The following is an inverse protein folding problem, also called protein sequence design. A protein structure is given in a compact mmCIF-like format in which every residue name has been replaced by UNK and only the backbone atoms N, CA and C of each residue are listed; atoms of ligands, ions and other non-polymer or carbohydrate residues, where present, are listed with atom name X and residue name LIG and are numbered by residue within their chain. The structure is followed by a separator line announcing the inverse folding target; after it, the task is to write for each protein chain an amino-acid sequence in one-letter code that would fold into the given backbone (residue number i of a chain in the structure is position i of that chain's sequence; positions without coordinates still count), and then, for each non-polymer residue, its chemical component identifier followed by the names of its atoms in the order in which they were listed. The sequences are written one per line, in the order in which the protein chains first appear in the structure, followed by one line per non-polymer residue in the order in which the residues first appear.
data_IF_227779443508
#
_entry.id   IF_227779443508
#
_cell.length_a   1.000
_cell.length_b   1.000
_cell.length_c   1.000
_cell.angle_alpha   90.00
_cell.angle_beta   90.00
_cell.angle_gamma   90.00
#
_symmetry.space_group_name_H-M   'P 1'
#
loop_
_entity.id
_entity.type
_entity.pdbx_description
1 polymer ?
#
# COMPACT_ATOMS: atom_id res chain seq x y z
N UNK A 1 -21.59 -17.48 30.72
CA UNK A 1 -21.10 -16.76 31.40
C UNK A 1 -21.03 -15.00 30.11
N UNK A 2 -22.17 -14.73 29.58
CA UNK A 2 -22.66 -13.92 28.72
C UNK A 2 -21.84 -12.77 29.31
N UNK A 3 -20.83 -11.89 28.25
CA UNK A 3 -19.90 -10.68 28.22
C UNK A 3 -20.78 -9.58 28.72
N UNK A 4 -20.86 -8.46 29.96
CA UNK A 4 -21.66 -7.51 29.87
C UNK A 4 -21.60 -6.55 29.07
N UNK A 5 -22.84 -5.95 28.27
CA UNK A 5 -22.78 -4.86 27.08
C UNK A 5 -21.63 -3.84 27.34
N UNK A 6 -21.52 -3.46 28.60
CA UNK A 6 -20.86 -2.33 28.95
C UNK A 6 -19.17 -3.00 28.33
N UNK A 7 -18.78 -4.25 28.35
CA UNK A 7 -17.40 -4.45 28.10
C UNK A 7 -17.26 -4.72 26.64
N UNK A 8 -18.23 -4.98 25.78
CA UNK A 8 -18.68 -4.68 24.42
C UNK A 8 -17.98 -3.38 23.99
N UNK A 9 -19.05 -2.00 24.67
CA UNK A 9 -18.84 -0.84 24.50
C UNK A 9 -16.75 -0.44 24.52
N UNK A 10 -16.23 -0.51 25.32
CA UNK A 10 -14.86 -0.40 25.84
C UNK A 10 -14.26 -1.17 24.67
N UNK A 11 -14.58 -2.55 24.34
CA UNK A 11 -13.74 -3.52 23.50
C UNK A 11 -13.85 -2.53 22.07
N UNK A 12 -14.53 -2.07 21.62
CA UNK A 12 -15.00 -1.63 20.13
C UNK A 12 -14.61 -0.17 20.58
N UNK A 13 -14.28 0.73 21.29
CA UNK A 13 -13.28 2.17 21.19
C UNK A 13 -12.08 1.26 21.66
N UNK A 14 -11.30 0.36 22.06
CA UNK A 14 -10.06 -0.02 22.00
C UNK A 14 -9.60 -0.15 20.43
N UNK A 15 -10.72 -1.23 20.12
CA UNK A 15 -10.30 -1.42 19.00
C UNK A 15 -10.30 -0.32 17.70
N UNK A 16 -11.44 0.77 17.53
CA UNK A 16 -11.04 1.70 16.77
C UNK A 16 -9.58 2.33 17.16
N UNK A 17 -9.53 3.06 18.38
CA UNK A 17 -8.04 3.71 18.60
C UNK A 17 -6.60 2.66 18.08
N UNK A 18 -6.88 1.76 17.58
CA UNK A 18 -5.81 0.92 17.37
C UNK A 18 -5.89 0.46 16.07
N UNK A 19 -6.94 0.36 15.62
CA UNK A 19 -7.42 0.86 13.95
C UNK A 19 -6.64 2.24 13.29
N UNK A 20 -6.98 3.34 14.46
CA UNK A 20 -6.55 4.38 14.02
C UNK A 20 -4.58 4.81 13.73
N UNK A 21 -4.52 4.11 14.82
CA UNK A 21 -2.43 4.15 14.84
C UNK A 21 -2.52 3.79 13.36
N UNK A 22 -2.89 3.14 12.56
CA UNK A 22 -2.35 2.54 11.39
C UNK A 22 -2.33 3.61 10.25
N UNK A 23 -2.77 5.06 10.48
CA UNK A 23 -2.83 6.33 9.42
C UNK A 23 -2.59 7.30 10.48
N UNK A 24 -1.55 8.00 8.92
CA UNK A 24 -1.21 9.67 9.49
C UNK A 24 -1.54 10.28 8.36
N UNK A 25 -2.82 10.93 7.79
CA UNK A 25 -2.81 11.73 7.23
C UNK A 25 -2.30 13.00 7.28
N UNK A 26 -2.38 13.95 6.38
CA UNK A 26 -2.20 15.35 6.20
C UNK A 26 -2.64 15.80 5.13
N UNK A 27 -2.58 17.25 5.31
CA UNK A 27 -3.06 18.18 4.21
C UNK A 27 -2.06 18.81 3.30
N UNK A 28 -0.92 18.63 4.22
CA UNK A 28 0.39 19.39 3.23
C UNK A 28 0.75 18.96 2.06
N UNK A 29 1.02 20.12 1.42
CA UNK A 29 1.87 19.71 -0.07
C UNK A 29 3.13 19.58 -0.15
N UNK A 30 3.77 18.53 -0.03
CA UNK A 30 5.00 18.63 -0.09
C UNK A 30 6.10 18.80 -1.33
N UNK A 31 5.29 18.00 -2.53
CA UNK A 31 5.99 18.08 -4.00
C UNK A 31 5.10 18.40 -4.91
N UNK A 32 4.92 18.76 -5.95
CA UNK A 32 4.26 18.74 -7.17
C UNK A 32 5.40 18.12 -8.39
N UNK A 33 4.55 17.42 -9.56
CA UNK A 33 4.66 16.83 -10.49
C UNK A 33 6.36 18.20 -10.98
N UNK A 34 5.65 19.46 -11.21
CA UNK A 34 6.69 20.39 -11.60
C UNK A 34 7.67 20.35 -10.94
N UNK A 35 7.96 20.03 -9.43
CA UNK A 35 9.69 20.42 -9.23
C UNK A 35 10.21 18.98 -9.54
N UNK A 36 9.65 18.15 -9.92
CA UNK A 36 10.46 17.30 -10.95
C UNK A 36 10.24 17.48 -12.74
N UNK A 37 10.29 18.89 -12.71
CA UNK A 37 10.15 18.86 -14.56
C UNK A 37 8.93 17.54 -14.93
N UNK A 38 7.81 17.34 -14.81
CA UNK A 38 6.75 16.27 -14.71
C UNK A 38 5.72 17.22 -15.11
N UNK A 39 4.79 16.78 -16.29
CA UNK A 39 3.78 17.07 -16.47
C UNK A 39 2.65 16.45 -15.95
N UNK A 40 1.48 16.93 -15.01
CA UNK A 40 0.14 16.24 -14.79
C UNK A 40 -0.87 16.48 -15.12
N UNK A 41 -2.03 15.48 -15.39
CA UNK A 41 -3.33 15.69 -15.31
C UNK A 41 -3.94 15.70 -13.74
N UNK A 42 -4.57 16.38 -13.38
CA UNK A 42 -5.29 16.85 -12.03
C UNK A 42 -6.65 16.09 -12.33
N UNK A 43 -6.80 14.62 -11.56
CA UNK A 43 -8.56 14.21 -11.62
C UNK A 43 -9.27 13.72 -10.50
N UNK A 44 -10.52 13.64 -10.49
CA UNK A 44 -11.47 13.56 -9.35
C UNK A 44 -12.34 12.31 -10.21
N UNK A 45 -12.08 11.25 -9.05
CA UNK A 45 -13.03 10.34 -9.27
C UNK A 45 -13.70 9.88 -8.23
N UNK A 46 -14.84 9.00 -7.95
CA UNK A 46 -15.86 8.50 -6.80
C UNK A 46 -14.94 6.92 -6.42
N UNK A 47 -14.83 7.31 -5.06
CA UNK A 47 -14.87 5.61 -4.11
C UNK A 47 -15.89 4.89 -4.61
N UNK A 48 -15.97 3.73 -3.61
CA UNK A 48 -16.89 3.21 -3.88
C UNK A 48 -18.24 2.89 -3.50
N UNK A 49 -18.12 4.27 -2.46
CA UNK A 49 -19.66 4.80 -1.87
C UNK A 49 -20.14 6.37 -2.29
N UNK A 50 -19.44 6.83 -3.37
CA UNK A 50 -19.24 8.00 -3.79
C UNK A 50 -18.12 9.08 -3.16
N UNK A 51 -17.16 9.18 -1.75
CA UNK A 51 -16.54 9.70 -1.62
C UNK A 51 -15.59 10.10 -3.07
N UNK A 52 -15.72 11.38 -3.05
CA UNK A 52 -14.42 12.61 -3.75
C UNK A 52 -13.33 12.11 -3.19
N UNK A 53 -12.38 11.65 -4.33
CA UNK A 53 -10.64 11.17 -4.65
C UNK A 53 -10.12 12.15 -5.55
N UNK A 54 -9.26 12.25 -4.99
CA UNK A 54 -8.44 12.72 -6.09
C UNK A 54 -6.88 12.64 -5.94
N UNK A 55 -6.39 13.01 -7.33
CA UNK A 55 -5.54 12.06 -7.88
C UNK A 55 -4.55 12.87 -8.98
N UNK A 56 -3.39 12.22 -9.71
CA UNK A 56 -2.88 12.74 -10.58
C UNK A 56 -2.72 11.56 -11.78
N UNK A 57 -2.78 12.00 -13.03
CA UNK A 57 -1.74 10.83 -13.85
C UNK A 57 -0.87 12.10 -14.10
N UNK A 58 0.15 11.38 -14.54
CA UNK A 58 1.61 11.87 -15.06
C UNK A 58 1.88 11.10 -15.77
N UNK A 59 1.90 11.46 -17.57
CA UNK A 59 2.50 11.10 -18.57
C UNK A 59 3.23 10.45 -18.74
N UNK A 60 4.41 9.35 -18.82
CA UNK A 60 5.19 9.02 -19.44
C UNK A 60 5.97 9.97 -20.27
N UNK A 61 7.78 9.97 -19.75
CA UNK A 61 8.36 10.91 -21.06
C UNK A 61 8.79 10.45 -22.20
N UNK A 62 7.84 10.73 -23.06
CA UNK A 62 8.28 9.84 -24.49
C UNK A 62 7.39 8.94 -24.78
N UNK A 63 7.94 7.41 -25.88
CA UNK A 63 6.27 6.62 -25.71
C UNK A 63 6.33 5.91 -24.34
N UNK A 64 4.67 5.73 -24.19
CA UNK A 64 4.65 5.03 -22.90
C UNK A 64 5.04 3.26 -23.09
N UNK A 65 5.19 2.67 -22.12
CA UNK A 65 5.09 1.17 -22.49
C UNK A 65 3.47 0.68 -21.51
N UNK A 66 3.02 1.59 -21.00
CA UNK A 66 1.52 1.39 -20.09
C UNK A 66 2.00 2.18 -18.77
N UNK A 67 0.81 1.77 -17.99
CA UNK A 67 0.46 2.72 -16.56
C UNK A 67 0.73 2.01 -15.15
N UNK A 68 1.57 2.80 -14.55
CA UNK A 68 1.73 2.29 -13.43
C UNK A 68 0.72 2.81 -12.24
N UNK A 69 -0.24 1.94 -11.64
CA UNK A 69 -0.97 2.57 -10.54
C UNK A 69 -0.76 2.61 -9.21
N UNK A 70 0.20 3.50 -8.74
CA UNK A 70 0.55 3.78 -7.22
C UNK A 70 0.16 3.89 -5.72
N UNK A 71 -0.03 3.11 -5.23
CA UNK A 71 -0.76 2.90 -3.75
C UNK A 71 0.75 3.01 -2.85
N UNK A 72 0.57 4.49 -2.09
CA UNK A 72 1.22 5.09 -1.44
C UNK A 72 0.92 4.15 0.37
N UNK A 73 1.95 4.38 1.28
CA UNK A 73 2.08 3.93 2.50
C UNK A 73 0.98 4.48 3.55
N UNK A 74 1.37 4.72 4.43
CA UNK A 74 0.28 5.34 5.55
C UNK A 74 0.99 6.92 6.08
N UNK A 75 1.71 7.37 5.59
CA UNK A 75 2.22 8.49 6.23
C UNK A 75 1.44 9.66 5.09
N UNK A 76 1.46 10.84 5.39
CA UNK A 76 0.99 12.19 4.42
C UNK A 76 0.07 12.04 3.50
N UNK A 77 0.46 11.85 2.25
CA UNK A 77 -0.48 12.03 1.46
C UNK A 77 0.57 11.66 -0.11
N UNK A 78 -0.48 11.68 -1.31
CA UNK A 78 -0.02 11.88 -2.35
C UNK A 78 1.75 12.80 -2.78
N UNK A 79 1.32 13.61 -2.60
CA UNK A 79 2.30 14.86 -3.34
C UNK A 79 3.56 14.32 -2.31
N UNK A 80 3.95 14.21 -0.70
CA UNK A 80 5.09 13.30 -0.30
C UNK A 80 5.58 12.26 -0.76
N UNK A 81 4.85 11.20 -1.08
CA UNK A 81 5.28 10.21 -1.82
C UNK A 81 5.72 10.60 -3.52
N UNK A 82 5.44 11.88 -4.09
CA UNK A 82 5.97 11.55 -5.27
C UNK A 82 7.41 11.62 -5.71
N UNK A 83 8.27 11.59 -4.30
CA UNK A 83 9.38 11.34 -4.76
C UNK A 83 9.72 9.77 -4.32
N UNK A 84 9.25 9.10 -4.58
CA UNK A 84 9.44 7.62 -4.60
C UNK A 84 8.78 6.97 -6.00
N UNK A 85 8.42 7.83 -7.23
CA UNK A 85 7.69 6.99 -7.96
C UNK A 85 8.11 8.27 -9.28
N UNK A 86 8.56 9.70 -8.81
CA UNK A 86 8.98 10.35 -10.20
C UNK A 86 9.77 10.25 -11.04
N UNK A 87 10.94 9.08 -11.07
CA UNK A 87 11.63 8.84 -11.86
C UNK A 87 10.95 7.42 -12.69
N UNK A 88 9.59 7.16 -12.41
CA UNK A 88 8.94 6.07 -13.99
C UNK A 88 8.61 6.66 -14.49
N UNK A 89 8.07 8.00 -14.90
CA UNK A 89 7.99 8.63 -15.82
C UNK A 89 9.24 8.54 -17.17
N UNK A 90 9.91 8.73 -16.77
CA UNK A 90 11.14 8.57 -17.58
C UNK A 90 11.55 7.26 -17.76
N UNK A 91 11.40 6.29 -16.88
CA UNK A 91 11.58 4.66 -17.17
C UNK A 91 10.45 4.12 -18.39
N UNK A 92 9.75 5.80 -19.14
CA UNK A 92 8.58 5.23 -20.28
C UNK A 92 7.77 4.57 -19.63
N UNK A 93 6.53 5.37 -17.67
CA UNK A 93 5.29 4.55 -17.73
C UNK A 93 4.68 5.64 -17.21
N UNK A 94 3.18 5.94 -17.78
CA UNK A 94 2.53 6.70 -17.31
C UNK A 94 2.24 6.48 -15.78
N UNK A 95 2.21 7.35 -14.81
CA UNK A 95 2.04 6.75 -13.57
C UNK A 95 0.49 7.53 -12.93
N UNK A 96 -0.71 6.77 -12.02
CA UNK A 96 -1.69 7.53 -11.66
C UNK A 96 -1.37 7.10 -10.07
N UNK A 97 -1.48 7.98 -9.71
CA UNK A 97 -1.83 8.28 -8.02
C UNK A 97 -2.45 8.98 -7.39
N UNK A 98 -2.87 8.61 -5.89
CA UNK A 98 -4.48 9.23 -5.29
C UNK A 98 -4.09 9.66 -3.97
N UNK A 99 -5.01 10.22 -3.54
CA UNK A 99 -5.21 9.95 -2.28
C UNK A 99 -6.42 9.43 -2.07
N UNK A 100 -6.43 8.76 -1.15
CA UNK A 100 -7.12 8.08 0.20
C UNK A 100 -8.29 8.90 0.46
N UNK A 101 -9.54 8.41 0.63
CA UNK A 101 -10.16 8.96 2.06
C UNK A 101 -9.79 9.92 2.70
N UNK A 102 -9.81 10.83 3.15
CA UNK A 102 -9.24 11.29 4.38
C UNK A 102 -7.84 11.85 4.55
N UNK A 103 -7.04 11.60 3.55
CA UNK A 103 -5.79 12.28 3.07
C UNK A 103 -5.68 13.39 2.01
N UNK A 104 -4.56 14.04 2.24
CA UNK A 104 -4.18 15.22 1.10
C UNK A 104 -5.52 16.19 0.67
N UNK A 105 -5.90 15.92 -0.43
CA UNK A 105 -7.51 16.46 -1.34
C UNK A 105 -8.70 16.00 -1.84
N UNK A 106 -8.66 14.62 -0.71
CA UNK A 106 -9.94 13.65 -1.15
C UNK A 106 -10.64 13.85 0.00
N UNK A 107 -12.11 13.74 -0.35
CA UNK A 107 -13.07 14.23 1.05
C UNK A 107 -13.35 12.60 1.92
N UNK A 108 -13.87 13.01 2.95
CA UNK A 108 -14.29 11.78 3.79
C UNK A 108 -13.28 11.67 5.15
N UNK A 109 -13.27 10.51 5.63
CA UNK A 109 -12.16 10.11 6.86
C UNK A 109 -11.92 8.63 6.76
N UNK A 110 -10.76 8.48 6.93
CA UNK A 110 -10.29 7.04 6.92
C UNK A 110 -10.76 6.14 7.70
N UNK A 111 -10.85 5.00 6.85
CA UNK A 111 -11.64 3.46 7.60
C UNK A 111 -10.85 2.45 6.39
N UNK A 112 -10.59 1.67 7.38
CA UNK A 112 -10.07 0.48 6.42
C UNK A 112 -11.27 -0.13 5.53
N UNK A 113 -12.35 -0.42 5.70
CA UNK A 113 -13.04 -0.73 4.06
C UNK A 113 -13.37 0.51 3.18
N UNK A 114 -13.01 1.86 3.96
CA UNK A 114 -13.20 2.99 2.85
C UNK A 114 -12.13 2.52 1.89
N UNK A 115 -10.97 2.12 2.85
CA UNK A 115 -9.66 2.89 1.64
C UNK A 115 -9.75 1.74 0.93
N UNK A 116 -10.06 0.38 0.72
CA UNK A 116 -10.25 -0.80 0.33
C UNK A 116 -11.43 -0.87 -1.14
N UNK A 117 -12.33 0.41 -0.50
CA UNK A 117 -13.20 0.60 -1.63
C UNK A 117 -12.18 1.63 -2.55
N UNK A 118 -12.18 2.63 -1.87
CA UNK A 118 -11.18 3.97 -2.86
C UNK A 118 -10.06 2.81 -3.73
N UNK A 119 -8.75 1.59 -3.36
CA UNK A 119 -8.45 0.97 -4.12
C UNK A 119 -8.91 0.72 -5.45
N UNK A 120 -9.89 -0.25 -5.00
CA UNK A 120 -11.39 -0.99 -6.15
C UNK A 120 -11.51 0.04 -6.93
N UNK A 121 -11.87 1.54 -6.24
CA UNK A 121 -12.11 2.59 -7.40
C UNK A 121 -11.28 3.10 -8.36
N UNK A 122 -9.80 2.62 -7.73
CA UNK A 122 -8.47 4.33 -8.27
C UNK A 122 -8.08 2.45 -9.39
N UNK A 123 -8.41 1.39 -9.20
CA UNK A 123 -8.13 0.99 -10.81
C UNK A 123 -9.01 0.77 -11.58
N UNK A 124 -10.25 0.82 -11.38
CA UNK A 124 -11.56 0.82 -11.94
C UNK A 124 -11.44 2.21 -12.88
N UNK A 125 -10.95 3.23 -12.42
CA UNK A 125 -10.81 4.39 -12.67
C UNK A 125 -9.61 4.76 -13.27
N UNK A 126 -8.33 4.12 -13.56
CA UNK A 126 -7.42 3.91 -14.78
C UNK A 126 -8.09 2.87 -16.04
N UNK A 127 -8.64 1.94 -15.27
CA UNK A 127 -9.42 1.55 -16.34
C UNK A 127 -10.12 1.93 -17.43
N UNK A 128 -10.69 2.54 -17.43
CA UNK A 128 -11.91 3.64 -17.43
C UNK A 128 -11.71 4.79 -18.56
N UNK A 129 -10.15 5.27 -18.66
CA UNK A 129 -9.30 6.54 -18.94
C UNK A 129 -9.39 6.23 -20.37
N UNK A 130 -9.52 6.65 -21.20
CA UNK A 130 -9.91 6.61 -23.65
C UNK A 130 -8.93 6.50 -23.64
N UNK A 131 -7.24 7.54 -22.92
CA UNK A 131 -6.18 7.46 -23.86
C UNK A 131 -5.18 6.73 -22.76
N UNK A 132 -5.66 6.04 -21.93
CA UNK A 132 -4.50 4.84 -20.94
C UNK A 132 -5.14 3.48 -21.71
N UNK A 133 -3.82 2.61 -22.86
CA UNK A 133 -3.90 1.14 -23.24
C UNK A 133 -3.97 0.48 -21.10
N UNK A 134 -5.60 0.35 -21.14
CA UNK A 134 -5.75 -0.75 -20.48
C UNK A 134 -5.68 -2.31 -20.61
N UNK A 135 -4.77 -2.32 -21.45
CA UNK A 135 -4.20 -4.01 -21.75
C UNK A 135 -3.08 -3.92 -20.60
N UNK A 136 -2.11 -2.64 -20.37
CA UNK A 136 -0.73 -2.90 -20.06
C UNK A 136 -0.76 -2.16 -18.31
N UNK A 137 -1.12 -2.39 -17.60
CA UNK A 137 -1.82 -1.86 -16.14
C UNK A 137 -0.66 -2.40 -15.08
N UNK A 138 0.09 -1.58 -14.55
CA UNK A 138 0.92 -2.37 -13.61
C UNK A 138 0.60 -1.63 -12.27
N UNK A 139 0.87 -2.54 -11.27
CA UNK A 139 0.23 -2.24 -9.60
C UNK A 139 1.96 -1.97 -9.05
N UNK A 140 2.31 -0.57 -8.45
CA UNK A 140 3.47 -0.87 -7.37
C UNK A 140 2.97 -0.18 -6.15
N UNK A 141 3.50 -0.64 -5.20
CA UNK A 141 2.59 -0.44 -3.74
C UNK A 141 3.31 -0.60 -2.82
N UNK A 142 3.33 0.92 -1.86
CA UNK A 142 4.33 0.39 -0.63
C UNK A 142 3.58 0.57 0.19
N UNK A 143 4.28 -0.64 1.49
CA UNK A 143 3.74 -0.54 2.61
C UNK A 143 2.46 -1.27 3.12
N UNK A 144 1.49 -0.04 3.62
CA UNK A 144 0.05 0.15 4.27
C UNK A 144 -0.42 -0.42 2.28
N UNK A 145 0.17 0.90 0.97
CA UNK A 145 -0.51 0.50 0.28
C UNK A 145 -1.21 -0.70 -0.65
N UNK A 146 0.69 -1.43 -0.49
CA UNK A 146 0.66 -3.10 -0.67
C UNK A 146 -0.80 -3.52 0.02
N UNK A 147 -0.92 -3.56 1.11
CA UNK A 147 -2.49 -4.05 1.65
C UNK A 147 -3.40 -4.21 0.84
N UNK A 148 -3.86 -2.78 0.78
CA UNK A 148 -4.97 -2.46 -0.10
C UNK A 148 -4.88 -3.04 -1.59
N UNK A 149 -3.78 -2.38 -2.21
CA UNK A 149 -3.19 -3.62 -3.45
C UNK A 149 -3.76 -5.05 -3.23
N UNK A 150 -3.39 -5.38 -2.73
CA UNK A 150 -3.54 -6.85 -2.43
C UNK A 150 -4.76 -7.16 -2.68
N UNK A 151 -5.59 -6.37 -1.60
CA UNK A 151 -6.98 -6.96 -1.44
C UNK A 151 -7.70 -6.60 -2.27
N UNK A 152 -7.79 -5.77 -2.74
CA UNK A 152 -8.18 -5.29 -4.29
C UNK A 152 -7.91 -6.05 -5.32
N UNK A 153 -7.30 -6.09 -5.62
CA UNK A 153 -7.23 -7.61 -6.58
C UNK A 153 -7.14 -9.29 -6.32
N UNK A 154 -6.83 -9.49 -5.21
CA UNK A 154 -7.73 -10.49 -4.89
C UNK A 154 -9.41 -10.89 -4.52
N UNK A 155 -9.81 -9.69 -4.35
CA UNK A 155 -11.33 -9.89 -4.15
C UNK A 155 -12.00 -9.51 -4.94
N UNK A 156 -11.14 -8.86 -6.53
CA UNK A 156 -12.03 -8.49 -8.28
C UNK A 156 -11.33 -8.71 -9.23
N UNK A 157 -11.81 -8.42 -9.95
CA UNK A 157 -11.32 -9.33 -11.64
C UNK A 157 -11.01 -8.16 -12.04
N UNK A 158 -9.72 -8.01 -12.27
CA UNK A 158 -9.41 -6.80 -13.25
C UNK A 158 -8.45 -7.70 -14.14
N UNK A 159 -9.27 -6.86 -15.49
CA UNK A 159 -8.33 -7.05 -16.74
C UNK A 159 -7.28 -6.30 -17.02
N UNK A 160 -6.45 -6.97 -17.26
CA UNK A 160 -5.36 -5.93 -18.04
C UNK A 160 -4.16 -5.33 -17.00
N UNK A 161 -4.13 -6.04 -15.86
CA UNK A 161 -2.79 -5.80 -15.14
C UNK A 161 -2.19 -7.16 -15.41
N UNK A 162 -0.76 -6.39 -15.74
CA UNK A 162 0.46 -7.17 -16.39
C UNK A 162 1.15 -7.85 -15.00
N UNK A 163 1.64 -6.66 -14.15
CA UNK A 163 2.69 -7.53 -12.94
C UNK A 163 1.97 -6.45 -11.83
N UNK A 164 2.15 -7.06 -10.48
CA UNK A 164 2.25 -6.01 -9.17
C UNK A 164 3.60 -6.41 -8.34
N UNK A 165 3.64 -5.33 -8.10
CA UNK A 165 5.06 -5.20 -7.49
C UNK A 165 4.75 -4.64 -5.80
N UNK A 166 4.79 -5.08 -4.92
CA UNK A 166 4.87 -4.97 -3.37
C UNK A 166 6.13 -4.66 -2.46
N UNK A 167 6.25 -3.36 -1.82
CA UNK A 167 7.67 -3.22 -0.76
C UNK A 167 6.87 -2.92 -0.01
N UNK A 168 7.88 -3.73 0.99
CA UNK A 168 7.74 -3.09 2.59
C UNK A 168 6.61 -3.26 3.19
N UNK A 169 5.46 -4.32 2.28
CA UNK A 169 4.49 -4.83 3.12
C UNK A 169 4.06 -5.59 3.69
N UNK A 170 3.57 -5.12 5.12
CA UNK A 170 3.24 -6.07 5.88
C UNK A 170 2.04 -7.22 5.83
N UNK A 171 2.38 -7.92 6.30
CA UNK A 171 1.73 -9.44 6.22
C UNK A 171 0.05 -9.38 6.81
N UNK A 172 0.04 -8.99 7.99
CA UNK A 172 -1.00 -9.29 8.46
C UNK A 172 -1.47 -7.79 9.24
N UNK A 173 -2.35 -7.53 10.12
CA UNK A 173 -2.82 -6.26 10.78
C UNK A 173 -2.93 -6.50 11.86
N UNK A 174 -3.02 -7.75 12.75
CA UNK A 174 -2.78 -8.17 13.68
C UNK A 174 -0.92 -8.57 14.07
N UNK A 175 -0.45 -8.98 13.61
CA UNK A 175 1.16 -9.14 13.22
C UNK A 175 1.94 -8.03 13.28
N UNK A 176 1.15 -7.25 12.88
CA UNK A 176 2.09 -5.49 12.56
C UNK A 176 1.55 -4.77 13.91
N UNK A 177 0.22 -4.87 14.26
CA UNK A 177 -0.01 -4.34 15.29
C UNK A 177 0.67 -4.52 16.66
N UNK A 178 1.16 -6.13 16.68
CA UNK A 178 1.56 -6.66 18.07
C UNK A 178 2.90 -6.38 17.82
N UNK A 179 3.56 -6.21 16.39
CA UNK A 179 5.00 -5.77 16.74
C UNK A 179 5.53 -4.02 16.88
N UNK A 180 4.45 -3.20 16.87
CA UNK A 180 4.36 -1.72 16.83
C UNK A 180 4.06 -1.59 18.38
N UNK A 181 3.31 -1.69 19.05
CA UNK A 181 2.87 -2.06 20.56
C UNK A 181 4.08 -2.75 21.66
N UNK A 182 4.64 -3.35 20.58
CA UNK A 182 6.31 -4.19 21.38
C UNK A 182 7.10 -2.87 21.61
N UNK A 183 7.47 -2.28 20.33
CA UNK A 183 8.48 -1.37 20.37
C UNK A 183 8.17 -0.39 21.07
N UNK A 184 6.67 0.54 20.88
CA UNK A 184 5.93 1.75 21.86
C UNK A 184 5.88 1.39 23.09
N UNK A 185 5.70 0.51 23.61
CA UNK A 185 5.37 0.17 25.55
C UNK A 185 6.79 0.41 26.28
N UNK A 186 7.20 1.05 26.63
CA UNK A 186 8.24 1.22 27.43
C UNK A 186 8.14 -0.21 28.46
N UNK A 187 9.58 -0.36 29.01
CA UNK A 187 8.87 -1.12 30.11
C UNK A 187 8.04 -0.71 31.56
N UNK A 188 7.73 0.60 31.92
CA UNK A 188 6.67 1.01 32.34
C UNK A 188 5.30 0.59 32.80
N UNK A 189 5.16 0.40 31.80
CA UNK A 189 3.54 0.06 31.50
C UNK A 189 3.22 -1.48 31.59
N UNK A 190 4.43 -2.17 31.79
CA UNK A 190 4.54 -3.80 32.53
C UNK A 190 4.22 -3.67 33.72
N UNK A 191 4.83 -2.69 34.51
CA UNK A 191 4.66 -2.39 36.38
C UNK A 191 3.66 -2.12 37.00
N UNK A 192 2.57 -2.07 36.53
CA UNK A 192 1.08 -1.95 36.67
C UNK A 192 0.42 -3.66 36.61
N UNK A 193 0.62 -4.07 38.16
CA UNK A 193 0.28 -5.84 37.67
C UNK A 193 -1.16 -5.78 36.93
N UNK A 194 -2.30 -4.95 38.33
CA UNK A 194 -3.65 -5.29 37.93
C UNK A 194 -3.84 -4.25 35.94
N UNK A 195 -3.47 -3.62 35.08
CA UNK A 195 -3.61 -3.17 33.93
C UNK A 195 -3.28 -3.92 33.10
N UNK A 196 -2.10 -4.77 33.69
CA UNK A 196 -1.38 -5.31 32.13
C UNK A 196 -1.55 -6.85 32.02
N UNK A 197 -2.86 -7.46 32.59
CA UNK A 197 -3.06 -8.75 32.39
C UNK A 197 -4.26 -9.08 31.50
N UNK A 198 -5.54 -7.75 31.05
CA UNK A 198 -6.50 -7.87 30.58
C UNK A 198 -6.82 -7.56 29.30
N UNK A 199 -4.98 -6.22 29.16
CA UNK A 199 -5.62 -5.02 27.89
C UNK A 199 -4.90 -6.10 26.69
N UNK A 200 -3.58 -6.97 26.97
CA UNK A 200 -2.72 -7.60 25.68
C UNK A 200 -4.05 -8.69 25.04
N UNK A 201 -4.77 -9.26 25.50
CA UNK A 201 -5.13 -10.44 24.89
C UNK A 201 -6.54 -9.48 23.88
N UNK A 202 -7.17 -8.51 24.82
CA UNK A 202 -8.57 -7.91 24.56
C UNK A 202 -7.83 -6.95 23.59
N UNK A 203 -7.46 -6.04 23.59
CA UNK A 203 -6.66 -5.70 22.26
C UNK A 203 -6.39 -6.47 20.99
N UNK A 204 -5.82 -7.59 20.55
CA UNK A 204 -5.92 -8.39 19.61
C UNK A 204 -7.11 -8.93 19.03
N UNK A 205 -8.04 -9.17 20.14
CA UNK A 205 -9.40 -10.00 19.71
C UNK A 205 -10.04 -8.80 19.09
N UNK A 206 -10.09 -7.51 19.30
CA UNK A 206 -10.91 -6.44 18.57
C UNK A 206 -10.47 -6.07 17.55
N UNK A 207 -9.05 -6.20 17.21
CA UNK A 207 -8.59 -6.21 15.62
C UNK A 207 -8.96 -6.51 14.49
N UNK A 208 -9.34 -6.01 13.68
CA UNK A 208 -9.87 -7.19 12.59
C UNK A 208 -8.98 -7.07 11.80
N UNK A 209 -9.17 -8.55 11.02
CA UNK A 209 -7.59 -9.20 10.25
C UNK A 209 -8.09 -8.82 9.18
N UNK A 210 -9.45 -8.06 8.68
CA UNK A 210 -9.87 -7.94 7.40
C UNK A 210 -8.81 -7.30 6.41
N UNK A 211 -8.75 -7.99 5.24
CA UNK A 211 -8.30 -7.27 4.13
C UNK A 211 -6.16 -7.72 4.12
N UNK A 212 -6.01 -8.88 5.53
CA UNK A 212 -4.91 -8.39 5.65
C UNK A 212 -4.25 -9.87 4.69
N UNK A 213 -2.97 -9.24 3.83
CA UNK A 213 -2.27 -9.37 3.09
C UNK A 213 -2.09 -11.49 2.95
N UNK A 214 -1.76 -12.05 4.28
CA UNK A 214 -1.42 -13.31 3.93
C UNK A 214 -3.11 -14.34 3.83
N UNK A 215 -3.89 -13.82 4.07
CA UNK A 215 -5.11 -14.48 3.62
C UNK A 215 -5.59 -14.11 2.34
N UNK A 216 -4.72 -13.57 1.46
CA UNK A 216 -5.65 -13.13 0.27
C UNK A 216 -4.32 -12.80 -1.07
N UNK A 217 -2.93 -13.17 -0.60
CA UNK A 217 -1.87 -13.20 -1.73
C UNK A 217 -1.94 -14.22 -2.84
N UNK A 218 -2.06 -15.18 -2.19
CA UNK A 218 -2.43 -16.47 -3.02
C UNK A 218 -3.61 -16.50 -4.51
N UNK A 219 -4.37 -15.30 -4.16
CA UNK A 219 -5.20 -15.12 -5.13
C UNK A 219 -4.98 -14.01 -6.41
N UNK A 220 -3.47 -13.94 -6.23
CA UNK A 220 -2.94 -12.93 -7.48
C UNK A 220 -2.85 -13.40 -8.45
N UNK A 221 -2.40 -14.46 -7.98
CA UNK A 221 -2.30 -15.58 -9.49
C UNK A 221 -3.29 -15.79 -10.48
N UNK A 222 -3.10 -15.40 -11.37
CA UNK A 222 -1.60 -15.87 -12.48
C UNK A 222 -1.44 -14.64 -12.40
N UNK A 223 -1.16 -13.59 -11.95
CA UNK A 223 -0.63 -12.21 -12.05
C UNK A 223 0.65 -12.32 -11.72
N UNK A 224 1.79 -12.26 -12.25
CA UNK A 224 3.39 -12.09 -11.88
C UNK A 224 3.18 -10.90 -10.51
N UNK A 225 3.88 -11.55 -9.56
CA UNK A 225 4.06 -10.50 -7.80
C UNK A 225 5.69 -10.52 -7.58
N UNK A 226 5.89 -9.21 -7.22
CA UNK A 226 7.40 -9.13 -7.22
C UNK A 226 6.76 -8.56 -5.50
N UNK A 227 7.49 -9.35 -4.58
CA UNK A 227 7.87 -8.85 -3.61
C UNK A 227 9.27 -8.27 -3.00
N UNK A 228 9.25 -6.83 -2.33
CA UNK A 228 10.70 -6.16 -2.24
C UNK A 228 10.60 -6.17 -0.74
N UNK A 229 11.90 -5.88 0.19
CA UNK A 229 11.96 -5.90 1.64
C UNK A 229 13.32 -5.31 1.42
N UNK A 230 13.47 -4.29 2.57
CA UNK A 230 14.62 -4.78 3.08
C UNK A 230 15.10 -5.17 4.47
N UNK A 231 16.35 -6.41 4.42
CA UNK A 231 15.92 -7.12 5.22
C UNK A 231 16.42 -6.37 7.17
N UNK A 232 16.81 -4.85 6.96
CA UNK A 232 17.09 -4.26 8.42
C UNK A 232 16.01 -3.11 8.62
N UNK A 233 14.42 -3.75 7.81
CA UNK A 233 13.10 -2.88 7.77
C UNK A 233 12.91 -2.97 9.57
N UNK A 234 13.03 -2.09 10.06
CA UNK A 234 12.35 -1.75 11.74
C UNK A 234 11.18 -1.46 11.78
N UNK A 235 10.45 -0.82 10.94
CA UNK A 235 8.88 -0.20 10.87
C UNK A 235 7.71 -1.77 10.70
N UNK A 236 8.10 -2.84 9.24
CA UNK A 236 7.77 -3.99 8.83
C UNK A 236 8.45 -4.67 8.77
N UNK A 237 8.92 -5.72 9.82
CA UNK A 237 10.10 -6.61 10.13
C UNK A 237 9.89 -7.62 8.59
N UNK A 238 10.64 -7.89 8.41
CA UNK A 238 11.14 -8.34 6.89
C UNK A 238 10.90 -9.99 7.23
N UNK A 239 10.26 -10.51 8.35
CA UNK A 239 9.47 -11.95 8.17
C UNK A 239 7.71 -11.75 7.45
N UNK A 240 7.51 -10.54 7.45
CA UNK A 240 6.21 -10.08 6.81
C UNK A 240 6.34 -10.05 5.43
N UNK A 241 7.72 -10.24 4.69
CA UNK A 241 8.05 -10.28 2.90
C UNK A 241 7.81 -12.01 3.10
N UNK A 242 8.78 -12.63 3.93
CA UNK A 242 8.95 -13.87 3.83
C UNK A 242 7.45 -14.88 3.72
N UNK A 243 6.52 -14.13 5.17
CA UNK A 243 5.47 -15.26 4.68
C UNK A 243 4.16 -14.63 3.53
N UNK A 244 4.43 -13.59 3.00
CA UNK A 244 3.73 -12.93 1.63
C UNK A 244 4.41 -13.83 1.00
N UNK A 245 5.61 -14.67 0.69
CA UNK A 245 5.93 -14.80 -0.16
C UNK A 245 6.03 -16.56 -0.27
N UNK A 246 5.82 -17.19 1.15
CA UNK A 246 5.76 -18.22 1.31
C UNK A 246 4.05 -18.35 0.57
N UNK A 247 3.36 -17.59 1.08
CA UNK A 247 1.79 -18.05 0.92
C UNK A 247 1.26 -17.95 -0.76
N UNK A 248 1.98 -16.93 -1.50
CA UNK A 248 1.66 -16.58 -2.62
C UNK A 248 1.90 -17.43 -3.90
N UNK A 249 0.99 -17.73 -4.84
CA UNK A 249 0.98 -18.78 -5.64
C UNK A 249 2.12 -17.99 -6.74
N UNK A 250 2.23 -19.22 -7.69
CA UNK A 250 3.74 -18.99 -8.67
C UNK A 250 2.14 -18.27 -9.84
N UNK A 251 2.79 -17.32 -10.52
CA UNK A 251 4.50 -16.52 -10.73
C UNK A 251 4.58 -15.39 -9.34
N UNK A 252 5.88 -15.73 -9.23
CA UNK A 252 6.29 -14.97 -7.82
C UNK A 252 7.44 -15.14 -7.66
N UNK A 253 8.04 -13.57 -7.44
CA UNK A 253 8.83 -13.24 -7.38
C UNK A 253 9.54 -12.26 -6.22
N UNK A 254 11.02 -13.19 -5.27
CA UNK A 254 11.64 -12.57 -3.80
C UNK A 254 12.49 -11.42 -4.02
N UNK A 255 12.60 -10.39 -3.93
CA UNK A 255 13.59 -9.68 -3.64
C UNK A 255 14.07 -9.11 -2.69
N UNK A 256 14.73 -9.78 -1.86
CA UNK A 256 15.37 -9.23 -0.21
C UNK A 256 16.80 -8.30 -0.81
N UNK A 257 16.96 -7.39 0.07
CA UNK A 257 17.61 -6.10 0.26
C UNK A 257 18.36 -5.74 1.16
N UNK A 258 19.76 -5.86 1.37
CA UNK A 258 20.23 -6.01 2.24
C UNK A 258 20.67 -4.15 2.43
N UNK A 259 21.11 -3.59 3.87
CA UNK A 259 21.66 -2.18 4.24
C UNK A 259 20.89 -1.00 3.46
N UNK A 260 19.52 -1.17 3.62
CA UNK A 260 18.34 -0.31 3.80
C UNK A 260 17.30 -0.76 4.93
N UNK A 261 16.44 0.39 4.60
CA UNK A 261 15.09 0.62 6.26
C UNK A 261 14.30 0.66 5.35
N UNK A 262 13.19 1.10 6.00
CA UNK A 262 11.75 0.71 5.50
C UNK A 262 11.50 2.11 4.09
N UNK A 263 11.05 1.55 3.37
CA UNK A 263 10.76 1.92 1.99
C UNK A 263 11.81 3.04 1.68
N UNK A 264 13.33 3.33 1.46
CA UNK A 264 14.44 3.91 1.54
C UNK A 264 15.08 3.67 0.34
N UNK A 265 14.81 2.44 -0.53
CA UNK A 265 15.21 1.96 -1.91
C UNK A 265 15.24 3.04 -3.07
N UNK A 266 14.08 3.74 -3.16
CA UNK A 266 14.67 5.16 -3.93
C UNK A 266 15.31 6.66 -4.01
N UNK A 267 15.65 6.24 -2.36
CA UNK A 267 16.64 7.58 -2.20
C UNK A 267 18.36 6.66 -1.66
N UNK A 268 18.55 5.77 -1.41
CA UNK A 268 19.38 5.06 -1.11
C UNK A 268 20.26 5.05 -2.08
N UNK A 269 21.61 5.83 -1.87
CA UNK A 269 22.40 6.11 -3.06
C UNK A 269 23.34 4.64 -3.71
N UNK A 270 23.55 3.53 -2.58
CA UNK A 270 23.59 2.36 -3.14
C UNK A 270 23.24 1.36 -4.04
N UNK A 271 21.79 1.51 -3.52
CA UNK A 271 20.14 1.07 -4.68
C UNK A 271 19.71 1.34 -5.22
N UNK A 272 19.55 3.14 -5.31
CA UNK A 272 18.63 3.51 -5.78
C UNK A 272 18.53 3.21 -7.43
N UNK A 273 19.72 3.75 -8.21
CA UNK A 273 19.42 3.27 -9.93
C UNK A 273 19.01 1.40 -9.82
N UNK A 274 19.85 0.90 -9.32
CA UNK A 274 19.71 -0.12 -9.33
C UNK A 274 18.04 -0.96 -9.25
N UNK A 275 17.68 -0.21 -8.27
CA UNK A 275 16.22 -0.43 -7.68
C UNK A 275 15.27 -0.11 -9.03
N UNK A 276 15.36 1.04 -9.48
CA UNK A 276 15.10 1.90 -10.54
C UNK A 276 14.57 1.11 -12.01
N UNK A 277 16.09 0.37 -12.19
CA UNK A 277 15.98 -0.21 -13.29
C UNK A 277 15.46 -1.79 -13.15
N UNK A 278 15.50 -2.27 -11.71
CA UNK A 278 14.93 -3.82 -11.71
C UNK A 278 13.04 -3.69 -11.67
N UNK A 279 13.00 -2.50 -10.99
CA UNK A 279 11.34 -2.35 -10.96
C UNK A 279 10.66 -2.39 -12.23
N UNK A 280 11.27 -1.00 -13.31
CA UNK A 280 11.60 -1.26 -14.88
C UNK A 280 11.65 -2.47 -15.80
N UNK A 281 12.11 -3.31 -15.29
CA UNK A 281 12.51 -4.08 -16.20
C UNK A 281 11.31 -5.06 -15.91
N UNK A 282 11.22 -5.11 -14.29
CA UNK A 282 10.07 -6.43 -14.03
C UNK A 282 8.52 -6.09 -14.60
N UNK A 283 8.35 -4.83 -14.89
CA UNK A 283 7.08 -4.53 -14.88
C UNK A 283 7.28 -4.54 -17.38
N UNK A 284 8.64 -3.97 -17.38
CA UNK A 284 8.70 -4.12 -18.61
C UNK A 284 8.45 -5.84 -19.43
N UNK A 285 9.37 -6.58 -18.82
CA UNK A 285 9.22 -8.04 -19.26
C UNK A 285 7.47 -9.57 -19.02
N UNK A 286 6.60 -7.56 -18.49
CA UNK A 286 5.03 -8.47 -18.38
C UNK A 286 4.50 -7.70 -19.56
N UNK A 287 5.02 -7.08 -20.27
CA UNK A 287 3.93 -6.45 -20.83
C UNK A 287 2.99 -7.29 -22.16
N UNK A 288 1.80 -6.47 -22.59
CA UNK A 288 0.92 -7.34 -23.41
C UNK A 288 1.82 -7.54 -24.80
N UNK A 289 1.64 -8.58 -25.42
CA UNK A 289 1.49 -8.62 -27.03
C UNK A 289 1.27 -7.72 -27.54
N UNK A 290 2.44 -6.93 -28.52
CA UNK A 290 1.69 -5.95 -29.15
C UNK A 290 0.74 -6.28 -30.44
N UNK A 291 -0.56 -5.92 -30.32
CA UNK A 291 -0.93 -6.53 -31.48
C UNK A 291 -0.77 -5.66 -32.77
#
# INVERSE_FOLDING_TARGET
MGLHPAWLIVLLWISGCIDSSFYYPDEQVYHTPGDFSLEEKAVTFEGGDGTRLRGWLIPAVGTSYGTVIYFYGNFANRTYYLEHIHWLPRMGFNVFTFDYRGYGASEGSVDRSGMYQDSVAAIKYVQSIPDIDSRNLFIYAQSLGGVFAIAALAKNDFSGIRAVAVESTFSSFRAEARYMMKRKTPNIIVRIPCLSWPIRPVTYLGLSNAFSPVDLVDRISPVPLLIIHCTSDKAVPYRHAEQLYERANDPKHFWPVDGCEHVTLFTNWKHSDAYRQKLAAFFKSHLGEAD
#
